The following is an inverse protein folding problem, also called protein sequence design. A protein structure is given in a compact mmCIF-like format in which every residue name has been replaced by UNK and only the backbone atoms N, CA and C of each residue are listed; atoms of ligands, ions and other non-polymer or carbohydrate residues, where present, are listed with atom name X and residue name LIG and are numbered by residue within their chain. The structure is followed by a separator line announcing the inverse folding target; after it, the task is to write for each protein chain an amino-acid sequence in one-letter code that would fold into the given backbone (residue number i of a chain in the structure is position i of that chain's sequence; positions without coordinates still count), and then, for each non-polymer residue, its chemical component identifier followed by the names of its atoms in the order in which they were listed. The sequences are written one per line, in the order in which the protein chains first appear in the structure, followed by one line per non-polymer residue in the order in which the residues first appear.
data_IF_349712965670
#
_entry.id   IF_349712965670
#
_cell.length_a   1.000
_cell.length_b   1.000
_cell.length_c   1.000
_cell.angle_alpha   90.00
_cell.angle_beta   90.00
_cell.angle_gamma   90.00
#
_symmetry.space_group_name_H-M   'P 1'
#
loop_
_entity.id
_entity.type
_entity.pdbx_description
1 polymer ?
#
# COMPACT_ATOMS: atom_id res chain seq x y z
N UNK A 1 8.49 3.59 -19.21
CA UNK A 1 9.31 4.60 -18.39
C UNK A 1 9.44 3.46 -16.71
N UNK A 2 10.62 3.79 -16.00
CA UNK A 2 10.94 3.35 -15.22
C UNK A 2 10.40 5.00 -13.93
N UNK A 3 9.46 4.93 -13.73
CA UNK A 3 8.85 5.26 -12.89
C UNK A 3 9.20 5.12 -11.20
N UNK A 4 9.62 6.57 -10.68
CA UNK A 4 10.02 7.11 -8.87
C UNK A 4 9.44 6.66 -8.45
N UNK A 5 9.61 5.98 -7.26
CA UNK A 5 8.26 5.80 -6.33
C UNK A 5 8.81 7.11 -5.33
N UNK A 6 7.90 7.94 -4.72
CA UNK A 6 7.64 8.98 -4.20
C UNK A 6 6.12 8.41 -2.85
N UNK A 7 6.71 9.06 -2.02
CA UNK A 7 5.39 9.27 -0.78
C UNK A 7 4.13 10.21 -1.44
N UNK A 8 4.21 10.43 -2.22
CA UNK A 8 2.57 11.79 -2.35
C UNK A 8 2.02 10.60 -3.60
N UNK A 9 2.48 9.86 -4.19
CA UNK A 9 2.53 8.75 -4.99
C UNK A 9 1.77 7.73 -4.63
N UNK A 10 1.94 7.21 -3.41
CA UNK A 10 1.26 6.08 -2.88
C UNK A 10 0.25 6.70 -1.98
N UNK A 11 0.31 8.30 -1.07
CA UNK A 11 -0.68 9.02 -0.45
C UNK A 11 -2.07 9.01 -1.91
N UNK A 12 -1.51 9.63 -2.81
CA UNK A 12 -2.69 8.84 -4.39
C UNK A 12 -3.36 7.94 -4.26
N UNK A 13 -2.53 7.12 -4.29
CA UNK A 13 -2.78 5.12 -4.49
C UNK A 13 -3.62 4.97 -3.29
N UNK A 14 -3.37 5.59 -1.92
CA UNK A 14 -4.18 4.89 -0.61
C UNK A 14 -5.47 5.87 -0.70
N UNK A 15 -5.54 6.81 -1.39
CA UNK A 15 -6.86 7.98 -1.27
C UNK A 15 -7.99 7.31 -2.11
N UNK A 16 -7.12 6.40 -3.16
CA UNK A 16 -8.21 5.48 -4.07
C UNK A 16 -8.00 4.24 -3.82
N UNK A 17 -7.78 3.59 -2.76
CA UNK A 17 -7.74 2.04 -2.67
C UNK A 17 -8.72 1.41 -2.87
N UNK A 18 -10.05 1.68 -3.06
CA UNK A 18 -11.25 0.74 -3.32
C UNK A 18 -11.84 0.70 -4.50
N UNK A 19 -11.13 2.14 -5.27
CA UNK A 19 -11.44 2.28 -6.66
C UNK A 19 -10.61 0.74 -7.43
N UNK A 20 -9.28 1.32 -6.86
CA UNK A 20 -8.36 0.55 -7.14
C UNK A 20 -8.18 -0.95 -7.14
N UNK A 21 -8.61 -1.43 -6.03
CA UNK A 21 -9.60 -2.54 -5.53
C UNK A 21 -10.24 -3.69 -6.21
N UNK A 22 -10.68 -2.46 -7.02
CA UNK A 22 -12.61 -2.89 -7.79
C UNK A 22 -11.56 -2.90 -9.05
N UNK A 23 -10.41 -1.63 -10.00
CA UNK A 23 -10.06 -2.13 -11.24
C UNK A 23 -9.06 -2.95 -11.74
N UNK A 24 -8.11 -3.05 -10.10
CA UNK A 24 -7.44 -3.98 -10.81
C UNK A 24 -7.38 -5.62 -10.85
N UNK A 25 -6.60 -6.23 -11.60
CA UNK A 25 -7.15 -7.93 -12.01
C UNK A 25 -6.57 -8.74 -11.05
N UNK A 26 -5.58 -8.38 -10.44
CA UNK A 26 -4.83 -8.95 -9.28
C UNK A 26 -5.79 -8.64 -7.90
N UNK A 27 -6.12 -7.80 -7.67
CA UNK A 27 -7.19 -7.78 -6.66
C UNK A 27 -8.42 -8.54 -6.56
N UNK A 28 -8.88 -8.69 -7.94
CA UNK A 28 -9.89 -9.57 -8.50
C UNK A 28 -9.60 -11.35 -7.87
N UNK A 29 -8.61 -11.29 -8.70
CA UNK A 29 -8.36 -12.84 -8.52
C UNK A 29 -8.14 -13.28 -7.18
N UNK A 30 -7.30 -12.86 -6.34
CA UNK A 30 -6.66 -13.06 -5.15
C UNK A 30 -8.33 -12.99 -4.23
N UNK A 31 -9.61 -12.16 -4.46
CA UNK A 31 -10.90 -12.05 -3.55
C UNK A 31 -11.60 -13.79 -3.97
N UNK A 32 -11.49 -13.81 -5.65
CA UNK A 32 -12.10 -14.87 -6.16
C UNK A 32 -11.80 -16.44 -5.36
N UNK A 33 -10.25 -16.27 -5.73
CA UNK A 33 -9.31 -17.50 -4.92
C UNK A 33 -9.39 -17.49 -3.01
N UNK A 34 -10.13 -16.21 -2.32
CA UNK A 34 -10.19 -16.04 -0.97
C UNK A 34 -9.26 -15.88 -0.16
N UNK A 35 -8.23 -15.29 -0.86
CA UNK A 35 -6.42 -15.14 -0.04
C UNK A 35 -6.33 -13.29 -0.10
N UNK A 36 -7.15 -12.51 0.21
CA UNK A 36 -7.30 -11.70 -0.08
C UNK A 36 -7.30 -10.87 1.30
N UNK A 37 -6.38 -10.28 2.12
CA UNK A 37 -6.85 -9.73 3.21
C UNK A 37 -6.13 -8.74 3.65
N UNK A 38 -6.35 -7.64 2.09
CA UNK A 38 -7.21 -6.51 2.25
C UNK A 38 -7.53 -5.73 3.40
N UNK A 39 -7.94 -4.66 4.23
CA UNK A 39 -8.54 -4.14 4.71
C UNK A 39 -9.70 -2.54 3.83
N UNK A 40 -10.47 -1.82 4.06
CA UNK A 40 -11.07 -0.65 3.62
C UNK A 40 -9.69 0.32 3.91
N UNK A 41 -9.86 1.24 2.81
CA UNK A 41 -9.00 2.17 2.76
C UNK A 41 -7.23 1.68 2.81
N UNK A 42 -7.10 0.02 2.41
CA UNK A 42 -5.97 -0.73 2.52
C UNK A 42 -5.70 -1.11 1.28
N UNK A 43 -4.01 -0.86 0.70
CA UNK A 43 -3.74 -2.07 -0.07
C UNK A 43 -2.53 -2.66 0.06
N UNK A 44 -2.62 -3.65 -0.33
CA UNK A 44 -1.30 -4.43 -0.04
C UNK A 44 -0.07 -3.97 -1.16
N UNK A 45 1.33 -4.23 -0.77
CA UNK A 45 2.23 -4.00 -1.42
C UNK A 45 2.60 -4.68 -2.53
N UNK A 46 1.98 -5.54 -3.06
CA UNK A 46 1.72 -6.13 -4.35
C UNK A 46 0.54 -5.53 -5.16
N UNK A 47 -0.34 -5.34 -5.07
CA UNK A 47 -1.51 -4.16 -5.70
C UNK A 47 -0.99 -2.86 -5.67
N UNK A 48 0.12 -2.36 -4.53
CA UNK A 48 0.33 -1.06 -4.67
C UNK A 48 1.76 -0.78 -5.51
N UNK A 49 2.72 -1.98 -5.89
CA UNK A 49 3.55 -2.33 -7.04
C UNK A 49 3.04 -2.16 -8.40
N UNK A 50 2.13 -3.44 -8.55
CA UNK A 50 1.23 -3.14 -9.76
C UNK A 50 0.50 -1.72 -10.21
N UNK A 51 -0.11 -0.84 -9.39
CA UNK A 51 -0.78 -0.02 -9.75
C UNK A 51 0.12 0.77 -10.06
N UNK A 52 1.28 1.59 -9.29
CA UNK A 52 2.33 2.34 -9.59
C UNK A 52 2.62 2.02 -10.41
N UNK A 53 2.93 0.68 -11.07
CA UNK A 53 4.26 0.40 -12.02
C UNK A 53 5.45 0.22 -11.63
N UNK A 54 5.81 -0.46 -10.43
CA UNK A 54 7.07 -0.62 -9.70
C UNK A 54 7.17 -2.05 -9.50
N UNK A 55 8.46 -1.74 -9.05
CA UNK A 55 9.03 -3.44 -8.58
C UNK A 55 8.62 -3.57 -7.34
N UNK A 56 7.84 -5.13 -7.44
CA UNK A 56 7.47 -5.05 -5.69
C UNK A 56 8.70 -4.92 -4.59
N UNK A 57 9.78 -5.28 -5.40
CA UNK A 57 11.71 -5.25 -4.29
C UNK A 57 11.69 -3.67 -3.93
N UNK A 58 11.60 -2.28 -5.12
CA UNK A 58 11.41 -0.99 -5.03
C UNK A 58 10.71 -0.55 -4.06
N UNK A 59 9.49 -1.41 -4.20
CA UNK A 59 8.02 -1.05 -2.75
C UNK A 59 8.28 -1.53 -1.81
N UNK A 60 8.96 -2.54 -1.64
CA UNK A 60 9.31 -3.38 -0.25
C UNK A 60 10.30 -2.22 0.45
N UNK A 61 11.08 -2.14 -0.47
CA UNK A 61 12.99 -0.95 0.27
C UNK A 61 12.12 0.37 0.72
N UNK A 62 11.16 0.97 -0.51
CA UNK A 62 10.45 2.02 0.43
C UNK A 62 9.61 1.95 1.31
N UNK A 63 8.93 1.31 1.94
CA UNK A 63 8.15 0.60 2.76
C UNK A 63 8.71 0.46 4.14
N UNK A 64 10.24 -0.28 4.14
CA UNK A 64 11.09 -0.70 4.81
C UNK A 64 11.65 0.68 5.24
N UNK A 65 12.38 1.92 4.47
CA UNK A 65 12.53 2.79 5.05
C UNK A 65 11.78 3.70 5.75
N UNK A 66 10.42 4.11 5.25
CA UNK A 66 9.28 4.85 5.71
C UNK A 66 9.57 3.97 7.54
N UNK A 67 9.38 2.98 7.77
CA UNK A 67 9.02 2.28 8.70
C UNK A 67 10.08 2.28 10.17
N UNK A 68 11.32 2.22 9.61
CA UNK A 68 12.18 3.13 10.04
C UNK A 68 12.72 4.04 10.77
N UNK A 69 12.58 5.06 9.05
CA UNK A 69 12.95 6.60 9.45
C UNK A 69 11.76 7.62 10.01
N UNK A 70 10.92 7.42 9.61
CA UNK A 70 9.63 8.31 9.97
C UNK A 70 8.46 7.51 10.55
N UNK A 71 8.45 6.84 11.57
CA UNK A 71 7.78 5.90 12.25
C UNK A 71 5.83 6.88 12.57
N UNK A 72 6.10 8.24 12.92
CA UNK A 72 5.12 8.63 13.29
C UNK A 72 4.67 9.96 12.74
N UNK A 73 5.72 10.59 11.73
CA UNK A 73 6.05 11.20 11.10
C UNK A 73 5.17 11.93 9.71
N UNK A 74 4.61 10.53 9.04
CA UNK A 74 4.38 9.94 7.86
C UNK A 74 2.92 9.69 8.22
N UNK A 75 1.76 9.86 6.91
CA UNK A 75 0.72 9.87 6.82
C UNK A 75 -0.10 8.52 6.83
N UNK A 76 0.69 7.84 6.87
CA UNK A 76 0.36 6.11 6.35
C UNK A 76 0.86 5.02 7.77
N UNK A 77 -0.21 4.19 7.45
CA UNK A 77 0.16 3.07 8.52
C UNK A 77 0.80 1.98 7.58
N UNK A 78 1.09 1.19 8.24
CA UNK A 78 1.61 -0.18 7.64
C UNK A 78 1.68 -0.77 9.34
N UNK A 79 0.82 -2.23 8.23
CA UNK A 79 -0.22 -3.24 8.85
C UNK A 79 0.90 -4.63 7.97
N UNK A 80 1.59 -5.64 8.99
CA UNK A 80 2.19 -6.34 8.28
C UNK A 80 1.88 -8.24 9.21
N UNK A 81 1.42 -8.98 7.78
CA UNK A 81 1.40 -10.38 8.64
C UNK A 81 2.22 -11.14 8.01
N UNK A 82 2.81 -11.49 9.41
CA UNK A 82 3.79 -12.89 9.67
C UNK A 82 3.31 -14.12 9.61
N UNK A 83 2.27 -14.65 9.60
CA UNK A 83 1.33 -15.51 9.60
C UNK A 83 1.80 -16.65 8.45
N UNK A 84 1.71 -16.18 7.47
CA UNK A 84 1.95 -16.21 5.93
C UNK A 84 3.18 -17.11 5.69
N UNK A 85 3.16 -18.25 5.41
CA UNK A 85 4.29 -19.17 5.36
C UNK A 85 4.94 -18.64 3.60
N UNK A 86 5.57 -17.29 3.55
CA UNK A 86 6.03 -16.85 2.78
C UNK A 86 7.74 -16.45 2.62
N UNK A 87 8.18 -16.39 1.72
CA UNK A 87 9.92 -16.05 1.95
C UNK A 87 9.87 -14.74 2.69
N UNK A 88 8.47 -13.54 2.51
CA UNK A 88 8.57 -12.52 3.05
C UNK A 88 7.20 -11.68 3.41
N UNK A 89 7.02 -11.28 4.82
CA UNK A 89 5.79 -10.98 5.69
C UNK A 89 5.28 -9.75 4.39
N UNK A 90 3.89 -10.24 4.11
CA UNK A 90 2.82 -9.41 3.48
C UNK A 90 2.47 -8.20 4.22
N UNK A 91 2.66 -6.98 3.51
CA UNK A 91 2.49 -5.70 4.14
C UNK A 91 1.17 -5.17 3.50
N UNK A 92 0.43 -4.04 4.09
CA UNK A 92 -0.86 -3.85 3.94
C UNK A 92 -0.51 -2.28 4.33
N UNK A 93 -0.74 -1.53 3.72
CA UNK A 93 -0.65 0.06 3.80
C UNK A 93 -2.28 1.06 3.55
N UNK A 94 -2.22 1.51 4.59
CA UNK A 94 -3.74 2.59 4.50
C UNK A 94 -2.95 4.56 5.03
N UNK A 95 -3.74 4.93 4.95
CA UNK A 95 -3.59 6.73 5.17
C UNK A 95 -4.20 6.13 7.21
N UNK A 96 -3.26 7.10 8.05
CA UNK A 96 -3.76 7.62 9.14
C UNK A 96 -5.08 8.49 9.05
N UNK A 97 -6.07 7.83 9.83
CA UNK A 97 -7.40 9.15 9.59
C UNK A 97 -7.14 10.35 10.04
N UNK A 98 -6.26 10.27 11.00
CA UNK A 98 -5.94 11.50 11.55
C UNK A 98 -5.16 12.65 10.79
N UNK A 99 -4.47 12.27 10.12
CA UNK A 99 -3.94 13.00 9.07
C UNK A 99 -4.60 13.68 7.58
N UNK A 100 -5.77 13.28 7.30
CA UNK A 100 -6.24 13.18 5.71
C UNK A 100 -7.43 14.42 6.29
N UNK A 101 -7.41 14.84 7.14
CA UNK A 101 -7.94 16.54 7.49
C UNK A 101 -7.32 17.46 7.29
N UNK A 102 -5.56 17.06 7.48
CA UNK A 102 -4.39 18.23 6.76
C UNK A 102 -4.36 18.36 5.77
N UNK A 103 -4.87 17.11 4.60
CA UNK A 103 -4.25 17.19 3.48
C UNK A 103 -5.19 17.66 2.29
N UNK A 104 -6.82 17.82 2.63
CA UNK A 104 -8.25 17.96 1.97
C UNK A 104 -8.28 19.49 2.21
N UNK A 105 -8.03 20.20 3.03
CA UNK A 105 -7.91 21.88 3.15
C UNK A 105 -6.64 22.21 2.23
N UNK A 106 -6.70 22.11 0.83
CA UNK A 106 -6.20 23.97 -0.42
C UNK A 106 -7.08 23.90 -1.44
#
# INVERSE_FOLDING_TARGET
MRGYITLKRIIEALERAEEIKRTLPYCEGMRELGCCHCREGELCQTALAIYLEISKEAIRQFLNRLEFVFQDDVPIRIRTLTEIRQSYPRKFISLKKEKISLLVKK
#
